data_IF_933603865814
#
_entry.id   IF_933603865814
#
_cell.length_a   1.000
_cell.length_b   1.000
_cell.length_c   1.000
_cell.angle_alpha   90.00
_cell.angle_beta   90.00
_cell.angle_gamma   90.00
#
_symmetry.space_group_name_H-M   'P 1'
#
loop_
_entity.id
_entity.type
_entity.pdbx_description
1 polymer ?
#
# COMPACT_ATOMS: atom_id res chain seq x y z
N UNK A 1 -39.45 81.72 4.88
CA UNK A 1 -39.90 80.49 5.72
C UNK A 1 -39.47 79.57 4.44
N UNK A 2 -39.00 78.28 4.36
CA UNK A 2 -39.88 76.79 5.26
C UNK A 2 -40.29 76.17 4.08
N UNK A 3 -39.86 75.06 3.71
CA UNK A 3 -39.40 73.98 3.97
C UNK A 3 -39.43 72.83 2.97
N UNK A 4 -38.22 72.09 2.53
CA UNK A 4 -38.12 70.74 1.79
C UNK A 4 -39.74 69.77 2.22
N UNK A 5 -39.74 69.16 1.19
CA UNK A 5 -40.67 67.54 1.31
C UNK A 5 -40.53 66.95 0.23
N UNK A 6 -39.15 66.29 0.14
CA UNK A 6 -39.61 64.48 -0.60
C UNK A 6 -40.23 64.02 -1.77
N UNK A 7 -38.99 63.74 -2.56
CA UNK A 7 -39.17 62.86 -3.40
C UNK A 7 -40.04 61.37 -2.86
N UNK A 8 -40.68 60.88 -3.42
CA UNK A 8 -41.23 59.37 -3.59
C UNK A 8 -42.59 58.59 -5.05
N UNK A 9 -41.15 57.39 -5.61
CA UNK A 9 -41.85 56.39 -6.56
C UNK A 9 -41.03 56.83 -8.19
N UNK A 10 -40.16 56.60 -7.61
CA UNK A 10 -39.94 55.77 -8.98
C UNK A 10 -39.16 54.46 -8.04
N UNK A 11 -39.87 52.90 -8.75
CA UNK A 11 -39.73 51.89 -8.20
C UNK A 11 -40.36 50.48 -8.66
N UNK A 12 -40.83 50.24 -10.05
CA UNK A 12 -41.09 49.26 -10.93
C UNK A 12 -40.82 48.49 -11.77
N UNK A 13 -39.59 48.35 -11.95
CA UNK A 13 -39.37 47.35 -13.41
C UNK A 13 -37.91 46.99 -12.85
N UNK A 14 -37.63 45.63 -12.37
CA UNK A 14 -36.10 44.47 -12.16
C UNK A 14 -36.62 43.53 -11.65
N UNK A 15 -37.48 42.90 -12.59
CA UNK A 15 -38.22 41.45 -11.43
C UNK A 15 -38.69 40.49 -12.74
N UNK A 16 -37.62 40.44 -13.77
CA UNK A 16 -37.78 39.37 -14.64
C UNK A 16 -36.97 38.43 -15.15
N UNK A 17 -35.58 38.28 -14.47
CA UNK A 17 -34.82 37.68 -15.46
C UNK A 17 -34.17 36.17 -14.22
N UNK A 18 -35.06 35.37 -13.77
CA UNK A 18 -34.30 33.99 -13.06
C UNK A 18 -35.23 32.96 -14.17
N UNK A 19 -34.01 33.04 -15.29
CA UNK A 19 -34.39 31.58 -16.16
C UNK A 19 -33.75 30.53 -14.93
N UNK A 20 -34.56 29.99 -15.17
CA UNK A 20 -33.76 28.94 -13.88
C UNK A 20 -33.46 27.43 -15.52
N UNK A 21 -31.98 27.48 -15.23
CA UNK A 21 -31.06 26.80 -16.07
C UNK A 21 -31.41 25.63 -15.22
N UNK A 22 -32.20 24.26 -15.83
CA UNK A 22 -32.00 23.19 -15.09
C UNK A 22 -31.15 22.56 -16.17
N UNK A 23 -30.21 21.98 -15.26
CA UNK A 23 -29.19 21.72 -15.82
C UNK A 23 -29.06 20.26 -16.01
N UNK A 24 -28.94 19.37 -17.45
CA UNK A 24 -28.95 18.05 -17.80
C UNK A 24 -28.45 17.19 -16.60
N UNK A 25 -29.21 16.67 -16.24
CA UNK A 25 -29.08 15.96 -15.26
C UNK A 25 -28.10 14.88 -16.14
N UNK A 26 -26.68 15.12 -16.04
CA UNK A 26 -25.75 13.70 -16.66
C UNK A 26 -25.90 13.08 -15.86
N UNK A 27 -26.64 11.68 -16.55
CA UNK A 27 -26.35 10.63 -15.66
C UNK A 27 -24.66 10.07 -15.52
N UNK A 28 -24.59 10.29 -13.79
CA UNK A 28 -23.44 10.48 -13.14
C UNK A 28 -23.11 8.85 -13.59
N UNK A 29 -22.11 8.63 -14.76
CA UNK A 29 -21.49 7.60 -15.16
C UNK A 29 -20.79 6.36 -13.21
N UNK A 30 -21.64 5.38 -13.31
CA UNK A 30 -21.33 4.39 -12.00
C UNK A 30 -19.90 5.03 -11.33
N UNK A 31 -20.14 5.68 -10.24
CA UNK A 31 -18.81 5.56 -9.74
C UNK A 31 -18.49 4.36 -9.43
N UNK A 32 -17.08 3.88 -9.85
CA UNK A 32 -16.03 2.68 -9.73
C UNK A 32 -16.70 2.14 -8.24
N UNK A 33 -16.92 0.76 -8.21
CA UNK A 33 -18.17 -0.58 -7.06
C UNK A 33 -17.30 -0.03 -6.19
N UNK A 34 -17.43 0.59 -5.22
CA UNK A 34 -17.40 1.22 -3.70
C UNK A 34 -16.10 -0.35 -3.41
N UNK A 35 -14.54 0.48 -3.20
CA UNK A 35 -13.14 -0.41 -2.95
C UNK A 35 -12.87 -0.77 -4.00
N UNK A 36 -13.43 -0.26 -4.89
CA UNK A 36 -11.83 -0.12 -6.36
C UNK A 36 -11.15 0.69 -5.61
N UNK A 37 -9.58 1.06 -6.57
CA UNK A 37 -8.75 1.97 -6.53
C UNK A 37 -9.39 2.86 -8.02
N UNK A 38 -9.31 4.32 -7.10
CA UNK A 38 -9.72 5.33 -7.77
C UNK A 38 -9.26 5.60 -9.27
N UNK A 39 -10.27 6.11 -10.52
CA UNK A 39 -9.76 5.85 -11.94
C UNK A 39 -8.41 7.06 -11.89
N UNK A 40 -8.41 8.28 -11.38
CA UNK A 40 -8.04 9.30 -11.10
C UNK A 40 -6.82 9.87 -9.84
N UNK A 41 -6.13 10.66 -9.88
CA UNK A 41 -5.60 10.99 -8.46
C UNK A 41 -5.07 10.26 -7.62
N UNK A 42 -4.75 10.42 -6.54
CA UNK A 42 -3.86 10.12 -5.54
C UNK A 42 -4.42 9.01 -3.79
N UNK A 43 -4.01 7.67 -4.13
CA UNK A 43 -4.27 7.04 -2.75
C UNK A 43 -2.95 6.67 -2.38
N UNK A 44 -2.56 6.16 -0.82
CA UNK A 44 -1.98 6.20 0.05
C UNK A 44 -2.19 4.95 0.41
N UNK A 45 -1.59 4.19 1.34
CA UNK A 45 -1.74 2.78 1.80
C UNK A 45 -0.32 2.65 2.66
N UNK A 46 -0.78 2.58 4.11
CA UNK A 46 0.71 2.18 4.61
C UNK A 46 0.19 1.35 6.13
N UNK A 47 1.77 0.70 6.64
CA UNK A 47 1.43 0.20 8.44
C UNK A 47 2.73 0.95 8.16
N UNK A 48 3.23 2.17 8.29
CA UNK A 48 4.35 2.41 8.79
C UNK A 48 4.43 2.93 10.42
N UNK A 49 4.91 2.26 11.08
CA UNK A 49 5.22 2.42 12.54
C UNK A 49 6.27 3.10 13.10
N UNK A 50 6.53 3.04 14.17
CA UNK A 50 7.51 3.53 15.55
C UNK A 50 7.65 2.24 16.13
N UNK A 51 9.40 1.41 16.48
CA UNK A 51 9.55 0.80 17.21
C UNK A 51 9.84 1.44 18.21
N UNK A 52 9.18 0.88 19.59
CA UNK A 52 9.11 2.06 21.36
C UNK A 52 9.81 1.42 21.43
N UNK A 53 11.41 0.33 21.28
CA UNK A 53 12.25 0.74 21.91
C UNK A 53 13.63 1.25 21.09
N UNK A 54 13.33 0.85 19.98
CA UNK A 54 14.67 2.29 19.24
C UNK A 54 14.22 3.36 18.66
N UNK A 55 12.79 3.83 19.04
CA UNK A 55 12.26 4.86 18.09
C UNK A 55 12.82 5.30 16.37
N UNK A 56 13.25 3.79 15.94
CA UNK A 56 13.17 3.38 13.95
C UNK A 56 11.73 3.65 13.78
N UNK A 57 11.92 3.99 12.52
CA UNK A 57 10.56 3.35 11.69
C UNK A 57 10.62 2.03 11.17
N UNK A 58 9.26 1.65 11.40
CA UNK A 58 9.75 -0.14 10.69
C UNK A 58 8.44 0.34 9.84
N UNK A 59 7.99 -0.51 8.84
CA UNK A 59 7.07 -1.53 7.66
C UNK A 59 6.97 0.02 6.44
N UNK A 60 6.44 -0.15 5.92
CA UNK A 60 6.10 0.58 4.67
C UNK A 60 4.61 1.31 4.14
N UNK A 61 5.06 1.86 2.81
CA UNK A 61 3.78 3.08 2.42
C UNK A 61 4.21 2.98 0.72
N UNK A 62 2.37 2.83 0.25
CA UNK A 62 2.62 2.77 -1.80
C UNK A 62 1.42 4.25 -1.40
N UNK A 63 2.43 4.83 -2.36
CA UNK A 63 1.43 5.75 -2.79
C UNK A 63 1.02 5.51 -4.58
N UNK A 64 -0.22 5.11 -4.51
CA UNK A 64 -0.55 5.34 -6.11
C UNK A 64 -1.03 6.71 -6.64
N UNK A 65 -0.24 6.69 -7.83
CA UNK A 65 -0.70 8.05 -8.01
C UNK A 65 -1.19 7.57 -9.78
N UNK A 66 -2.44 8.28 -10.23
CA UNK A 66 -3.45 8.07 -11.32
C UNK A 66 -3.76 9.04 -12.36
N UNK A 67 -3.01 9.28 -13.16
CA UNK A 67 -2.63 10.14 -14.06
C UNK A 67 -3.95 9.76 -15.51
N UNK A 68 -4.18 10.67 -16.76
CA UNK A 68 -4.71 10.43 -17.53
C UNK A 68 -4.00 9.56 -18.82
N UNK A 69 -2.82 9.43 -18.05
CA UNK A 69 -2.19 9.05 -19.41
C UNK A 69 -1.19 7.76 -18.95
N UNK A 70 -0.43 8.16 -17.36
CA UNK A 70 -0.21 6.97 -16.56
C UNK A 70 -0.16 6.99 -15.26
N UNK A 71 0.13 5.75 -14.81
CA UNK A 71 -0.29 5.07 -13.46
C UNK A 71 1.26 4.79 -12.92
N UNK A 72 1.62 5.79 -11.64
CA UNK A 72 2.79 5.65 -10.69
C UNK A 72 2.84 5.31 -9.62
N UNK A 73 3.36 4.62 -8.85
CA UNK A 73 4.05 3.83 -7.62
C UNK A 73 5.03 4.02 -6.90
N UNK A 74 4.70 5.19 -6.07
CA UNK A 74 6.29 5.23 -5.06
C UNK A 74 6.32 3.80 -3.72
N UNK A 75 7.06 2.92 -3.53
CA UNK A 75 6.96 2.41 -2.97
C UNK A 75 8.22 3.01 -1.60
N UNK A 76 7.73 3.21 -0.63
CA UNK A 76 9.11 3.17 0.59
C UNK A 76 8.61 2.10 1.77
N UNK A 77 9.83 1.98 1.93
CA UNK A 77 10.24 1.04 2.95
C UNK A 77 11.55 1.17 3.86
N UNK A 78 11.32 0.74 4.94
CA UNK A 78 12.41 0.80 5.97
C UNK A 78 13.01 -0.09 5.90
N UNK A 79 14.66 0.48 6.01
CA UNK A 79 15.87 -0.64 6.30
C UNK A 79 16.36 0.12 7.15
N UNK A 80 16.65 -0.41 8.48
CA UNK A 80 16.65 0.33 9.84
C UNK A 80 16.69 1.33 9.72
N UNK A 81 16.72 2.17 10.70
CA UNK A 81 16.17 3.58 10.71
C UNK A 81 16.14 4.63 9.57
N UNK A 82 15.99 4.74 8.35
CA UNK A 82 16.64 5.06 7.21
C UNK A 82 15.11 4.78 6.58
N UNK A 83 13.66 5.61 5.62
CA UNK A 83 13.25 4.92 4.82
C UNK A 83 13.26 5.87 3.18
N UNK A 84 13.58 4.73 2.57
CA UNK A 84 13.87 4.38 1.54
C UNK A 84 12.82 4.71 0.30
N UNK A 85 12.53 5.62 -0.45
CA UNK A 85 11.60 5.55 -1.46
C UNK A 85 11.96 5.51 -2.88
N UNK A 86 10.76 4.56 -3.69
CA UNK A 86 11.70 4.19 -4.58
C UNK A 86 10.71 4.04 -6.25
N UNK A 87 10.84 4.70 -7.24
CA UNK A 87 9.96 4.75 -8.12
C UNK A 87 9.50 3.84 -8.58
N UNK A 88 8.46 2.83 -8.56
CA UNK A 88 7.99 1.57 -9.18
C UNK A 88 8.53 1.36 -10.91
N UNK A 89 8.40 0.78 -11.68
CA UNK A 89 8.33 0.58 -13.25
C UNK A 89 6.93 -0.47 -13.20
N UNK A 90 6.39 -0.72 -14.62
CA UNK A 90 5.44 -1.81 -14.81
C UNK A 90 4.52 -1.20 -13.78
N UNK A 91 3.80 -0.72 -13.60
CA UNK A 91 2.69 -0.63 -13.02
C UNK A 91 1.32 -0.97 -13.69
N UNK A 92 0.70 -1.89 -13.32
CA UNK A 92 -0.15 -2.44 -13.47
C UNK A 92 -1.97 -2.47 -13.38
N UNK A 93 -2.48 -2.05 -13.44
CA UNK A 93 -3.71 -2.12 -12.22
C UNK A 93 -5.18 -2.64 -12.98
N UNK A 94 -5.36 -3.90 -12.16
CA UNK A 94 -6.58 -4.74 -13.14
C UNK A 94 -7.35 -3.89 -13.99
N UNK A 95 -8.83 -4.68 -14.70
CA UNK A 95 -9.76 -3.67 -14.94
C UNK A 95 -10.52 -3.00 -14.40
N UNK A 96 -10.84 -4.31 -13.11
CA UNK A 96 -11.39 -3.73 -11.72
C UNK A 96 -11.06 -3.00 -10.71
N UNK A 97 -9.96 -2.48 -10.81
CA UNK A 97 -9.10 -1.96 -9.89
C UNK A 97 -9.14 -2.59 -8.61
N UNK A 98 -9.32 -3.92 -8.44
CA UNK A 98 -8.96 -4.55 -7.01
C UNK A 98 -7.88 -5.09 -7.07
N UNK A 99 -6.64 -5.04 -7.80
CA UNK A 99 -5.74 -5.63 -7.58
C UNK A 99 -4.13 -4.59 -8.47
N UNK A 100 -2.91 -4.32 -8.10
CA UNK A 100 -2.45 -3.94 -8.78
C UNK A 100 -0.74 -4.56 -8.83
N UNK A 101 -0.24 -4.48 -10.20
CA UNK A 101 1.35 -5.16 -10.12
C UNK A 101 2.36 -3.49 -10.25
N UNK A 102 3.50 -3.83 -9.60
CA UNK A 102 4.50 -2.82 -9.93
C UNK A 102 6.10 -3.35 -9.55
N UNK A 103 6.91 -2.99 -10.28
CA UNK A 103 8.21 -3.53 -9.99
C UNK A 103 9.16 -2.62 -9.27
N UNK A 104 9.61 -3.25 -8.59
CA UNK A 104 11.21 -1.86 -7.71
C UNK A 104 12.21 -2.49 -7.94
N UNK A 105 13.38 -1.72 -7.56
CA UNK A 105 14.59 -2.66 -7.81
C UNK A 105 15.19 -1.57 -6.18
N UNK A 106 15.41 -1.90 -5.23
CA UNK A 106 16.01 -1.11 -4.23
C UNK A 106 17.15 -1.23 -4.24
N UNK A 107 18.22 -0.24 -4.12
CA UNK A 107 19.82 -0.46 -4.41
C UNK A 107 20.49 -1.52 -4.11
N UNK A 108 20.11 -2.00 -2.70
CA UNK A 108 21.42 -3.32 -2.71
C UNK A 108 19.90 -4.45 -2.88
N UNK A 109 19.25 -4.41 -3.12
CA UNK A 109 18.08 -5.92 -3.79
C UNK A 109 17.86 -6.11 -4.87
N UNK A 110 17.64 -7.10 -5.16
CA UNK A 110 17.36 -7.79 -6.81
C UNK A 110 16.09 -6.81 -7.19
N UNK A 111 15.76 -7.04 -8.08
CA UNK A 111 14.68 -6.25 -9.02
C UNK A 111 13.44 -7.37 -8.88
N UNK A 112 12.32 -7.42 -8.12
CA UNK A 112 11.32 -7.42 -7.52
C UNK A 112 10.14 -7.27 -8.37
N UNK A 113 8.67 -8.18 -8.71
CA UNK A 113 7.92 -7.31 -8.89
C UNK A 113 7.05 -8.22 -7.39
N UNK A 114 6.20 -6.26 -7.25
CA UNK A 114 5.08 -6.91 -6.03
C UNK A 114 3.87 -6.80 -6.43
N UNK A 115 2.64 -7.80 -6.00
CA UNK A 115 1.47 -7.89 -6.50
C UNK A 115 0.74 -7.07 -5.24
N UNK A 116 -0.17 -6.36 -5.36
CA UNK A 116 -0.93 -5.91 -4.25
C UNK A 116 -2.57 -5.87 -4.58
N UNK A 117 -3.29 -6.43 -3.18
CA UNK A 117 -4.63 -6.87 -3.65
C UNK A 117 -5.63 -6.33 -2.72
N UNK A 118 -6.74 -5.18 -3.11
CA UNK A 118 -7.46 -5.04 -2.11
C UNK A 118 -8.33 -5.60 -1.49
N UNK A 119 -8.67 -5.33 -0.10
CA UNK A 119 -9.36 -6.28 0.73
C UNK A 119 -10.40 -5.11 1.69
N UNK A 120 -11.13 -5.33 2.63
CA UNK A 120 -12.11 -4.56 3.27
C UNK A 120 -12.87 -3.29 2.98
N UNK A 121 -12.98 -3.92 1.96
CA UNK A 121 -13.85 -2.69 0.54
C UNK A 121 -12.78 -1.48 -0.32
N UNK A 122 -11.66 -2.16 -0.24
CA UNK A 122 -10.37 -1.28 -0.60
C UNK A 122 -10.06 0.08 0.39
N UNK A 123 -10.39 -0.75 1.73
CA UNK A 123 -9.69 0.03 2.59
C UNK A 123 -8.28 -0.83 3.29
N UNK A 124 -7.53 -2.04 2.63
CA UNK A 124 -6.37 -2.43 3.14
C UNK A 124 -6.05 -2.66 1.45
N UNK A 125 -4.35 -2.60 1.78
CA UNK A 125 -4.07 -3.01 0.52
C UNK A 125 -2.91 -4.23 1.24
N UNK A 126 -3.48 -5.52 0.52
CA UNK A 126 -2.62 -6.64 0.43
C UNK A 126 -1.53 -7.17 -0.16
N UNK A 127 -0.04 -6.82 0.21
CA UNK A 127 0.57 -7.42 -0.53
C UNK A 127 1.26 -8.46 -0.39
N UNK A 128 1.66 -9.05 -2.10
CA UNK A 128 2.05 -10.27 -1.79
C UNK A 128 3.77 -10.60 -1.29
N UNK A 129 3.74 -11.33 -0.44
CA UNK A 129 5.60 -11.46 0.40
C UNK A 129 5.00 -11.48 1.94
N UNK A 130 5.71 -12.04 2.80
CA UNK A 130 5.16 -11.93 4.19
C UNK A 130 5.88 -10.75 5.00
N UNK A 131 5.10 -10.59 5.96
CA UNK A 131 5.50 -9.96 6.88
C UNK A 131 6.50 -10.36 7.94
N UNK A 132 7.81 -9.36 8.11
CA UNK A 132 8.92 -9.74 9.07
C UNK A 132 9.56 -11.29 8.23
N UNK A 133 9.60 -11.54 7.12
CA UNK A 133 9.69 -12.72 6.09
C UNK A 133 9.26 -13.64 6.27
N UNK A 134 8.19 -13.75 6.96
CA UNK A 134 7.08 -15.38 7.01
C UNK A 134 6.33 -15.09 6.25
N UNK A 135 6.38 -15.44 4.91
CA UNK A 135 5.42 -16.00 3.53
C UNK A 135 3.97 -15.92 3.65
N UNK A 136 3.28 -16.76 5.85
CA UNK A 136 2.43 -17.53 5.91
C UNK A 136 1.96 -16.34 6.46
N UNK A 137 2.26 -14.93 6.79
CA UNK A 137 1.79 -13.76 7.15
C UNK A 137 1.61 -12.35 6.32
N UNK A 138 0.25 -12.40 5.63
CA UNK A 138 0.28 -11.30 4.87
C UNK A 138 0.51 -9.94 5.02
N UNK A 139 1.16 -9.07 4.43
CA UNK A 139 1.91 -8.29 4.77
C UNK A 139 0.29 -6.86 4.30
N UNK A 140 0.43 -6.44 5.29
CA UNK A 140 -1.26 -5.45 5.51
C UNK A 140 -1.25 -4.14 5.42
N UNK A 141 -1.69 -3.35 4.74
CA UNK A 141 -1.45 -1.83 4.28
C UNK A 141 -2.77 -1.27 4.73
N UNK A 142 -2.62 -0.28 5.46
CA UNK A 142 -4.32 0.64 5.63
C UNK A 142 -3.91 1.73 4.52
N UNK A 143 -5.57 2.31 4.37
CA UNK A 143 -5.67 3.28 3.58
C UNK A 143 -5.69 4.43 4.75
N UNK A 144 -4.11 5.62 3.97
CA UNK A 144 -4.32 6.65 5.19
C UNK A 144 -5.52 7.60 4.60
N UNK A 145 -6.41 8.25 5.32
CA UNK A 145 -7.22 9.33 5.42
C UNK A 145 -6.94 10.21 5.72
N UNK A 146 -5.75 10.23 7.53
CA UNK A 146 -5.20 11.41 7.92
C UNK A 146 -3.93 10.97 7.74
N UNK A 147 -3.42 12.77 7.50
CA UNK A 147 -2.05 12.65 7.09
C UNK A 147 -1.75 13.13 8.22
N UNK A 148 -2.29 13.81 9.25
CA UNK A 148 -1.10 14.83 10.26
C UNK A 148 -1.53 13.27 11.48
N UNK A 149 -2.09 12.09 11.44
CA UNK A 149 -2.00 11.03 12.37
C UNK A 149 -0.57 10.90 12.50
N UNK A 150 -0.17 10.98 14.00
CA UNK A 150 1.41 10.12 14.38
C UNK A 150 1.38 8.69 13.88
N UNK A 151 2.55 8.27 13.69
CA UNK A 151 2.92 6.94 13.33
C UNK A 151 2.45 5.95 14.73
N UNK A 152 2.18 4.72 14.52
CA UNK A 152 1.53 3.87 15.86
C UNK A 152 2.68 2.92 16.26
N UNK A 153 2.43 2.31 17.18
CA UNK A 153 3.88 0.92 17.55
C UNK A 153 3.31 0.34 16.47
N UNK A 154 5.25 -0.06 16.30
CA UNK A 154 5.24 -1.34 15.29
C UNK A 154 4.70 -3.21 15.51
N UNK A 155 4.30 -3.84 15.12
CA UNK A 155 3.79 -5.24 15.19
C UNK A 155 4.91 -5.94 15.52
N UNK A 156 4.71 -6.87 16.65
CA UNK A 156 5.75 -7.76 17.14
C UNK A 156 5.62 -9.00 16.00
N UNK A 157 6.92 -9.34 15.46
CA UNK A 157 7.08 -10.49 14.53
C UNK A 157 6.72 -11.26 15.33
N UNK A 158 5.76 -12.58 14.41
CA UNK A 158 5.09 -13.52 14.85
C UNK A 158 6.60 -14.27 15.26
N UNK A 159 6.36 -15.46 16.23
CA UNK A 159 7.84 -16.06 16.21
C UNK A 159 7.71 -16.80 15.35
N UNK A 160 8.98 -17.85 14.75
CA UNK A 160 8.85 -18.48 13.79
C UNK A 160 8.52 -19.91 14.55
N UNK A 161 7.87 -20.38 13.82
CA UNK A 161 7.56 -21.89 13.14
C UNK A 161 8.92 -22.76 13.65
N UNK A 162 9.39 -23.16 14.19
CA UNK A 162 10.43 -24.30 14.78
C UNK A 162 9.73 -25.33 13.46
N UNK A 163 10.44 -25.49 12.29
CA UNK A 163 10.40 -26.34 11.17
C UNK A 163 11.16 -27.27 12.12
N UNK A 164 10.36 -28.90 12.22
CA UNK A 164 10.66 -29.83 13.02
C UNK A 164 11.58 -30.35 11.75
N UNK A 165 12.96 -30.31 11.70
CA UNK A 165 14.09 -31.01 11.07
C UNK A 165 13.49 -32.65 11.42
N UNK A 166 13.43 -33.06 10.01
CA UNK A 166 13.20 -34.72 9.80
C UNK A 166 14.98 -34.92 10.45
N UNK A 167 14.93 -35.47 11.44
CA UNK A 167 15.81 -36.14 11.63
C UNK A 167 16.67 -37.17 10.45
N UNK A 168 17.48 -36.66 9.52
CA UNK A 168 18.54 -37.79 8.76
C UNK A 168 19.06 -38.41 9.39
N UNK A 169 19.35 -39.83 9.53
CA UNK A 169 19.51 -40.73 9.87
C UNK A 169 21.14 -40.50 9.86
N UNK A 170 22.13 -40.09 11.25
CA UNK A 170 23.18 -40.54 10.60
C UNK A 170 23.53 -42.61 10.48
N UNK A 171 24.09 -42.33 9.38
CA UNK A 171 24.68 -43.90 9.06
C UNK A 171 25.48 -44.53 9.91
N UNK A 172 25.12 -45.70 10.40
CA UNK A 172 25.52 -46.08 11.43
C UNK A 172 27.72 -46.56 10.91
N UNK A 173 28.09 -46.85 12.30
CA UNK A 173 29.66 -47.36 12.34
C UNK A 173 29.53 -48.52 11.28
N UNK A 174 30.60 -48.72 10.23
CA UNK A 174 30.48 -50.34 9.65
C UNK A 174 31.96 -50.49 10.61
N UNK A 175 31.47 -51.56 11.63
CA UNK A 175 32.59 -52.09 11.77
C UNK A 175 32.85 -53.20 10.77
N UNK A 176 34.32 -52.81 10.58
CA UNK A 176 34.86 -54.62 9.75
C UNK A 176 36.16 -55.10 10.83
N UNK A 177 35.89 -56.13 11.56
CA UNK A 177 36.59 -57.39 11.75
C UNK A 177 37.27 -58.13 10.81
N UNK A 178 38.51 -58.06 10.97
CA UNK A 178 39.40 -58.99 11.12
C UNK A 178 39.56 -59.74 9.69
N UNK A 179 40.61 -59.88 8.79
CA UNK A 179 41.82 -61.15 9.39
C UNK A 179 43.15 -60.94 8.09
N UNK A 180 44.31 -61.32 8.63
CA UNK A 180 45.77 -61.62 8.78
C UNK A 180 46.46 -61.77 7.13
N UNK A 181 47.84 -61.84 7.87
CA UNK A 181 48.85 -62.15 6.89
C UNK A 181 49.30 -62.46 5.83
N UNK A 182 50.54 -61.42 5.58
CA UNK A 182 52.01 -62.35 5.52
C UNK A 182 52.95 -61.07 4.96
N UNK A 183 54.24 -61.54 5.22
CA UNK A 183 55.50 -60.75 5.26
C UNK A 183 56.79 -60.92 4.11
N UNK A 184 57.47 -59.98 4.59
CA UNK A 184 58.84 -59.59 3.80
C UNK A 184 58.97 -58.95 3.13
N UNK A 185 60.26 -58.18 3.33
CA UNK A 185 61.58 -58.18 3.55
C UNK A 185 62.02 -56.95 4.12
#
# INVERSE_FOLDING_TARGET
MTTSRRAALAGAILLASCAVFAAPKVARKPAAPGGSLPRYGMVVYSDLCIHMDSGEFGGQRITLQRFSEVDTVLYEYTAGGLSWPVVASDVTIDPRGQQLYFTVRPPDEDERTISGKLADGGKTLVLDGGYCGDAAVPMRLSRVTDFGRKAGACRACPAPKQKKELQEELPAPVIEADKTTTAGL
#
